data_IF_091436091640
#
_entry.id   IF_091436091640
#
_cell.length_a   1.000
_cell.length_b   1.000
_cell.length_c   1.000
_cell.angle_alpha   90.00
_cell.angle_beta   90.00
_cell.angle_gamma   90.00
#
_symmetry.space_group_name_H-M   'P 1'
#
loop_
_entity.id
_entity.type
_entity.pdbx_description
1 polymer ?
#
# COMPACT_ATOMS: atom_id res chain seq x y z
N UNK A 1 44.32 -0.96 -46.84
CA UNK A 1 45.34 -1.49 -45.30
C UNK A 1 44.38 -0.96 -44.39
N UNK A 2 44.67 -1.92 -43.47
CA UNK A 2 45.23 -2.74 -42.62
C UNK A 2 45.90 -1.85 -41.83
N UNK A 3 45.39 -2.17 -40.27
CA UNK A 3 45.10 -3.05 -39.01
C UNK A 3 44.88 -3.05 -37.76
N UNK A 4 44.72 -3.92 -37.24
CA UNK A 4 43.94 -4.14 -35.88
C UNK A 4 44.12 -3.08 -34.72
N UNK A 5 43.30 -3.13 -33.65
CA UNK A 5 43.93 -4.10 -32.32
C UNK A 5 42.76 -3.39 -31.41
N UNK A 6 41.98 -4.97 -31.02
CA UNK A 6 40.77 -5.01 -30.23
C UNK A 6 41.61 -4.54 -28.37
N UNK A 7 40.45 -4.57 -27.76
CA UNK A 7 40.41 -5.08 -26.27
C UNK A 7 38.85 -5.73 -26.28
N UNK A 8 39.10 -7.08 -25.98
CA UNK A 8 37.75 -7.64 -25.44
C UNK A 8 37.74 -7.65 -24.15
N UNK A 9 36.59 -8.50 -24.38
CA UNK A 9 35.75 -9.24 -22.68
C UNK A 9 35.20 -8.89 -21.71
N UNK A 10 33.74 -8.23 -21.49
CA UNK A 10 33.37 -8.72 -20.02
C UNK A 10 34.00 -8.74 -18.97
N UNK A 11 32.72 -8.84 -18.12
CA UNK A 11 32.60 -8.79 -16.72
C UNK A 11 31.15 -8.40 -16.10
N UNK A 12 30.25 -9.34 -15.66
CA UNK A 12 29.24 -9.42 -14.81
C UNK A 12 30.16 -9.34 -13.58
N UNK A 13 30.04 -8.56 -12.31
CA UNK A 13 30.08 -8.34 -11.00
C UNK A 13 29.15 -7.06 -10.95
N UNK A 14 28.42 -7.42 -9.83
CA UNK A 14 27.95 -7.69 -8.66
C UNK A 14 28.64 -6.23 -7.65
N UNK A 15 27.94 -6.24 -6.70
CA UNK A 15 27.69 -5.81 -5.50
C UNK A 15 26.88 -3.71 -5.99
N UNK A 16 25.97 -3.60 -4.67
CA UNK A 16 25.73 -4.00 -3.82
C UNK A 16 23.90 -4.08 -3.35
N UNK A 17 23.66 -4.88 -2.64
CA UNK A 17 22.24 -4.89 -1.63
C UNK A 17 22.88 -3.98 -0.82
N UNK A 18 21.99 -2.80 -0.21
CA UNK A 18 21.91 -2.26 1.14
C UNK A 18 20.71 -2.28 1.69
N UNK A 19 20.05 -3.01 2.34
CA UNK A 19 19.02 -3.76 3.04
C UNK A 19 18.88 -1.84 3.85
N UNK A 20 17.76 -1.77 3.70
CA UNK A 20 16.97 -0.59 4.35
C UNK A 20 16.15 -1.01 5.97
N UNK A 21 17.83 -1.50 6.51
CA UNK A 21 17.20 -1.67 8.27
C UNK A 21 17.02 0.00 8.98
N UNK A 22 15.51 0.24 8.49
CA UNK A 22 14.88 1.42 9.43
C UNK A 22 15.24 1.42 10.77
N UNK A 23 15.99 2.20 11.04
CA UNK A 23 16.37 2.37 13.05
C UNK A 23 15.77 2.97 13.90
N UNK A 24 14.97 2.63 14.74
CA UNK A 24 14.21 3.27 15.51
C UNK A 24 14.28 4.88 16.13
N UNK A 25 15.51 5.73 15.04
CA UNK A 25 15.53 6.93 15.83
C UNK A 25 15.71 8.23 14.89
N UNK A 26 14.83 8.01 14.03
CA UNK A 26 15.10 9.05 12.96
C UNK A 26 13.41 9.80 13.15
N UNK A 27 13.81 11.02 13.90
CA UNK A 27 12.63 12.13 14.01
C UNK A 27 12.14 11.75 12.47
N UNK A 28 10.70 12.06 12.38
CA UNK A 28 9.92 12.37 11.04
C UNK A 28 10.12 13.54 10.74
N UNK A 29 10.45 13.49 9.70
CA UNK A 29 10.87 15.12 8.98
C UNK A 29 9.20 15.55 8.77
N UNK A 30 9.10 17.11 9.07
CA UNK A 30 7.80 17.47 9.06
C UNK A 30 6.47 17.68 7.44
N UNK A 31 7.54 16.69 6.63
CA UNK A 31 6.97 16.55 5.31
C UNK A 31 6.64 15.72 4.92
N UNK A 32 7.01 14.66 6.18
CA UNK A 32 6.76 13.22 5.59
C UNK A 32 4.93 13.06 5.94
N UNK A 33 4.71 11.74 4.56
CA UNK A 33 3.35 11.48 5.23
C UNK A 33 3.01 11.25 6.06
N UNK A 34 1.50 11.31 6.76
CA UNK A 34 1.35 10.44 7.85
C UNK A 34 -0.26 10.13 7.53
N UNK A 35 -0.73 10.19 9.20
CA UNK A 35 -2.32 9.02 8.67
C UNK A 35 -3.25 10.65 8.56
N UNK A 36 -3.10 11.65 9.43
CA UNK A 36 -3.61 12.70 9.43
C UNK A 36 -3.66 13.35 7.81
N UNK A 37 -2.12 13.80 7.32
CA UNK A 37 -2.58 14.19 6.21
C UNK A 37 -3.19 13.52 4.77
N UNK A 38 -3.30 12.33 5.32
CA UNK A 38 -3.93 11.51 4.68
C UNK A 38 -5.66 11.77 4.72
N UNK A 39 -6.31 12.12 5.84
CA UNK A 39 -7.16 12.08 6.18
C UNK A 39 -7.85 13.47 5.62
N UNK A 40 -6.99 14.04 5.72
CA UNK A 40 -7.04 15.58 5.08
C UNK A 40 -7.26 15.89 3.40
N UNK A 41 -6.35 15.23 2.96
CA UNK A 41 -6.38 14.86 1.25
C UNK A 41 -7.21 13.86 1.14
N UNK A 42 -7.51 12.97 1.68
CA UNK A 42 -8.91 11.81 1.02
C UNK A 42 -10.31 12.73 0.69
N UNK A 43 -10.62 13.95 1.33
CA UNK A 43 -11.63 14.43 0.47
C UNK A 43 -11.86 14.70 -0.89
N UNK A 44 -10.66 15.41 -1.36
CA UNK A 44 -10.05 15.63 -2.37
C UNK A 44 -10.58 14.78 -3.26
N UNK A 45 -10.16 13.23 -3.33
CA UNK A 45 -10.36 11.87 -4.30
C UNK A 45 -11.56 11.59 -3.49
N UNK A 46 -12.21 11.32 -2.85
CA UNK A 46 -13.70 10.87 -2.43
C UNK A 46 -14.55 10.40 -3.78
N UNK A 47 -14.74 11.29 -4.64
CA UNK A 47 -15.67 11.08 -6.06
C UNK A 47 -14.73 10.54 -6.73
N UNK A 48 -13.32 10.13 -7.18
CA UNK A 48 -12.75 9.08 -7.95
C UNK A 48 -13.03 7.63 -7.48
N UNK A 49 -13.08 7.69 -6.14
CA UNK A 49 -13.60 6.19 -5.31
C UNK A 49 -15.02 5.19 -6.34
N UNK A 50 -14.78 4.37 -7.44
CA UNK A 50 -15.85 3.91 -7.68
C UNK A 50 -16.50 3.00 -6.87
N UNK A 51 -17.90 3.49 -6.19
CA UNK A 51 -18.64 2.14 -5.13
C UNK A 51 -19.30 1.51 -5.70
N UNK A 52 -19.82 0.58 -5.37
CA UNK A 52 -20.47 -0.59 -5.58
C UNK A 52 -21.39 -0.68 -4.94
N UNK A 53 -22.80 -0.64 -5.16
CA UNK A 53 -24.16 -1.34 -5.26
C UNK A 53 -24.32 -2.99 -4.64
N UNK A 54 -23.74 -3.44 -5.25
CA UNK A 54 -23.30 -5.06 -5.72
C UNK A 54 -22.60 -5.54 -4.54
N UNK A 55 -22.51 -7.08 -3.82
CA UNK A 55 -21.48 -7.51 -3.04
C UNK A 55 -20.40 -7.45 -3.83
N UNK A 56 -19.09 -7.43 -3.23
CA UNK A 56 -17.80 -7.80 -3.67
C UNK A 56 -17.28 -9.06 -3.35
N UNK A 57 -17.16 -10.13 -4.27
CA UNK A 57 -16.34 -11.03 -3.98
C UNK A 57 -15.20 -11.00 -3.32
N UNK A 58 -14.32 -11.89 -2.42
CA UNK A 58 -13.05 -12.10 -2.01
C UNK A 58 -12.45 -12.49 -3.00
N UNK A 59 -12.56 -12.82 -4.03
CA UNK A 59 -12.09 -12.91 -5.43
C UNK A 59 -11.63 -11.92 -6.52
N UNK A 60 -13.13 -10.47 -6.15
CA UNK A 60 -12.24 -9.56 -6.73
C UNK A 60 -11.61 -9.15 -6.42
N UNK A 61 -11.39 -8.86 -4.77
CA UNK A 61 -10.56 -8.23 -4.11
C UNK A 61 -8.95 -8.13 -4.20
N UNK A 62 -8.93 -9.89 -4.51
CA UNK A 62 -7.74 -10.50 -4.38
C UNK A 62 -7.21 -9.96 -5.56
N UNK A 63 -7.43 -9.28 -6.24
CA UNK A 63 -7.32 -9.13 -8.17
C UNK A 63 -6.31 -7.80 -8.22
N UNK A 64 -6.69 -6.75 -6.93
CA UNK A 64 -6.53 -5.66 -6.18
C UNK A 64 -5.09 -5.80 -5.04
N UNK A 65 -3.86 -6.28 -5.54
CA UNK A 65 -2.82 -6.43 -4.90
C UNK A 65 -1.85 -5.65 -5.21
N UNK A 66 -1.51 -5.12 -6.23
CA UNK A 66 -0.54 -3.67 -6.47
C UNK A 66 -0.52 -2.65 -5.81
N UNK A 67 0.52 -1.87 -6.34
CA UNK A 67 1.27 -0.82 -5.79
C UNK A 67 -0.06 0.86 -6.02
N UNK A 68 -0.33 0.50 -7.00
CA UNK A 68 -1.08 1.13 -8.15
C UNK A 68 -2.36 1.11 -8.12
N UNK A 69 -2.84 -0.52 -7.70
CA UNK A 69 -4.34 -1.01 -7.15
C UNK A 69 -4.59 -1.45 -5.86
N UNK A 70 -4.72 -1.30 -5.01
CA UNK A 70 -4.59 -2.07 -3.48
C UNK A 70 -5.97 -1.66 -2.71
N UNK A 71 -6.26 -2.82 -2.74
CA UNK A 71 -7.88 -2.99 -1.86
C UNK A 71 -7.55 -3.87 -0.73
N UNK A 72 -8.23 -3.55 0.49
CA UNK A 72 -8.54 -4.58 1.94
C UNK A 72 -9.65 -4.84 1.93
N UNK A 73 -10.04 -6.14 2.81
CA UNK A 73 -10.89 -6.10 3.47
C UNK A 73 -11.22 -5.70 4.79
N UNK A 74 -11.82 -4.96 5.64
CA UNK A 74 -11.71 -4.99 6.81
C UNK A 74 -13.43 -4.56 7.47
N UNK A 75 -13.82 -5.58 8.51
CA UNK A 75 -15.42 -6.18 9.04
C UNK A 75 -16.47 -6.37 7.68
N UNK A 76 -16.12 -6.77 6.65
CA UNK A 76 -16.90 -7.19 5.48
C UNK A 76 -17.28 -5.84 4.60
N UNK A 77 -16.41 -4.87 5.09
CA UNK A 77 -16.41 -3.58 3.85
C UNK A 77 -14.98 -3.57 3.36
N UNK A 78 -14.88 -3.22 1.78
CA UNK A 78 -14.08 -3.10 1.19
C UNK A 78 -13.69 -1.80 1.09
N UNK A 79 -12.03 -1.41 0.87
CA UNK A 79 -11.44 -0.46 0.69
C UNK A 79 -10.79 -0.31 0.04
N UNK A 80 -10.64 0.81 -0.68
CA UNK A 80 -9.49 1.06 -1.90
C UNK A 80 -8.25 2.13 -0.78
N UNK A 81 -7.03 1.32 -0.91
CA UNK A 81 -5.90 1.67 -0.07
C UNK A 81 -4.77 2.05 -0.92
N UNK A 82 -4.84 2.39 -1.79
CA UNK A 82 -3.61 2.82 -2.92
C UNK A 82 -2.61 4.45 -2.49
N UNK A 83 -3.67 4.90 -2.49
CA UNK A 83 -3.23 6.47 -1.64
C UNK A 83 -2.87 6.15 -0.35
N UNK A 84 -3.69 5.46 0.53
CA UNK A 84 -3.08 5.38 2.06
C UNK A 84 -2.04 5.01 2.16
N UNK A 85 -1.55 3.62 1.27
CA UNK A 85 -0.39 2.86 1.65
C UNK A 85 1.21 3.50 2.13
N UNK A 86 1.39 5.12 1.37
CA UNK A 86 2.31 6.09 2.17
C UNK A 86 2.11 6.19 3.25
N UNK A 87 1.01 6.99 4.17
CA UNK A 87 0.75 7.27 5.04
C UNK A 87 0.43 6.37 6.34
N UNK A 88 0.34 5.05 5.75
CA UNK A 88 0.22 3.89 6.98
C UNK A 88 1.32 4.03 8.02
N UNK A 89 1.28 4.12 9.14
CA UNK A 89 2.16 4.08 10.30
C UNK A 89 3.41 3.15 10.30
N UNK A 90 2.60 1.97 10.33
CA UNK A 90 3.54 0.49 9.86
C UNK A 90 4.59 0.51 8.54
N UNK A 91 4.23 1.66 7.69
CA UNK A 91 4.85 1.45 6.79
C UNK A 91 4.40 0.68 5.20
N UNK A 92 4.53 1.28 4.03
CA UNK A 92 4.01 0.78 2.85
C UNK A 92 3.95 -0.47 2.89
N UNK A 93 5.34 -0.71 3.09
CA UNK A 93 5.51 -2.66 2.37
C UNK A 93 4.53 -3.85 2.98
N UNK A 94 4.19 -3.34 4.93
CA UNK A 94 3.46 -3.78 5.10
C UNK A 94 1.93 -4.05 5.04
N UNK A 95 0.96 -2.52 4.95
CA UNK A 95 0.13 -2.89 4.26
C UNK A 95 0.01 -3.52 2.58
N UNK A 96 0.89 -3.24 2.09
CA UNK A 96 0.98 -3.72 0.22
C UNK A 96 1.10 -4.88 0.60
N UNK A 97 2.08 -6.17 1.45
CA UNK A 97 2.34 -6.83 1.75
C UNK A 97 0.52 -8.12 1.85
N UNK A 98 -0.01 -6.82 2.50
CA UNK A 98 -2.14 -7.59 2.51
C UNK A 98 -3.03 -7.06 1.93
N UNK A 99 -2.58 -6.26 1.10
CA UNK A 99 -3.59 -5.76 -0.30
C UNK A 99 -4.15 -7.34 -0.90
N UNK A 100 -5.41 -6.81 -1.38
CA UNK A 100 -5.89 -8.30 -2.00
C UNK A 100 -6.21 -9.24 -0.55
N UNK A 101 -6.50 -8.73 0.37
CA UNK A 101 -7.10 -9.96 1.47
C UNK A 101 -7.62 -9.02 2.44
N UNK A 102 -8.50 -10.42 3.46
CA UNK A 102 -8.80 -9.66 4.62
C UNK A 102 -8.04 -9.42 6.15
N UNK A 103 -7.96 -8.21 6.58
CA UNK A 103 -7.15 -7.43 7.50
C UNK A 103 -7.66 -7.80 8.66
N UNK A 104 -8.95 -7.48 9.03
CA UNK A 104 -9.44 -7.62 10.26
C UNK A 104 -9.16 -8.20 11.20
N UNK A 105 -8.47 -9.77 11.51
CA UNK A 105 -7.79 -9.95 12.18
C UNK A 105 -6.31 -9.34 12.37
N UNK A 106 -6.05 -8.79 11.61
CA UNK A 106 -4.23 -8.27 11.55
C UNK A 106 -4.66 -7.03 12.35
N UNK A 107 -5.70 -5.86 12.05
CA UNK A 107 -5.71 -4.91 12.81
C UNK A 107 -6.59 -5.12 14.39
N UNK A 108 -7.02 -5.72 14.58
CA UNK A 108 -7.85 -6.15 15.67
C UNK A 108 -6.49 -6.62 16.83
N UNK A 109 -5.68 -7.16 16.21
CA UNK A 109 -4.20 -7.95 16.67
C UNK A 109 -3.41 -6.85 17.02
N UNK A 110 -2.80 -6.33 15.98
CA UNK A 110 -1.82 -4.83 16.00
C UNK A 110 -2.08 -3.59 16.23
N UNK A 111 -3.45 -3.33 16.12
CA UNK A 111 -4.24 -1.91 16.07
C UNK A 111 -5.68 -1.76 16.69
N UNK A 112 -6.10 -2.51 17.84
CA UNK A 112 -7.36 -2.59 18.40
C UNK A 112 -8.03 -1.02 19.09
N UNK A 113 -7.37 -0.42 19.01
CA UNK A 113 -7.60 1.30 19.27
C UNK A 113 -8.05 2.14 18.21
N UNK A 114 -7.55 1.54 17.28
CA UNK A 114 -7.34 2.37 15.32
C UNK A 114 -8.82 2.16 14.89
N UNK A 115 -9.47 3.75 14.91
CA UNK A 115 -11.01 3.47 14.04
C UNK A 115 -10.26 3.30 12.63
N UNK A 116 -10.37 2.52 12.08
CA UNK A 116 -10.30 2.25 10.42
C UNK A 116 -11.30 2.70 9.86
N UNK A 117 -12.32 2.58 10.13
CA UNK A 117 -13.77 3.06 9.33
C UNK A 117 -13.60 4.55 9.01
N UNK A 118 -13.26 5.56 10.13
CA UNK A 118 -12.60 7.02 9.94
C UNK A 118 -12.00 7.66 8.96
N UNK A 119 -10.82 6.45 9.83
CA UNK A 119 -8.91 7.03 8.62
C UNK A 119 -9.98 7.06 7.20
N UNK A 120 -10.30 5.98 6.45
CA UNK A 120 -10.51 5.04 5.09
C UNK A 120 -12.01 5.75 4.67
N UNK A 121 -12.76 6.25 5.63
CA UNK A 121 -13.88 6.39 5.26
C UNK A 121 -14.50 6.98 3.58
N UNK A 122 -13.59 8.14 2.98
CA UNK A 122 -13.41 8.11 1.58
C UNK A 122 -13.26 7.06 0.70
N UNK A 123 -12.50 6.08 1.27
CA UNK A 123 -12.24 4.82 0.03
C UNK A 123 -12.48 4.22 0.33
N UNK A 124 -14.12 3.86 0.97
CA UNK A 124 -14.59 2.80 0.50
C UNK A 124 -15.47 2.31 -0.72
N UNK A 125 -15.93 1.07 -1.01
CA UNK A 125 -15.87 0.83 -2.35
C UNK A 125 -17.36 0.66 -2.12
N UNK A 126 -17.86 -0.23 -0.94
CA UNK A 126 -18.54 -1.37 -0.94
C UNK A 126 -18.75 -2.84 -0.07
N UNK A 127 -19.89 -2.97 0.01
CA UNK A 127 -19.83 -4.44 1.24
C UNK A 127 -19.17 -6.33 0.66
N UNK A 128 -18.33 -6.82 1.40
CA UNK A 128 -17.98 -8.33 0.77
C UNK A 128 -19.40 -8.75 0.80
N UNK A 129 -19.56 -10.00 -0.05
CA UNK A 129 -20.26 -11.24 -0.11
C UNK A 129 -20.04 -12.02 1.02
N UNK A 130 -21.57 -11.81 1.68
CA UNK A 130 -21.78 -12.93 2.87
C UNK A 130 -22.41 -14.18 3.28
#
# INVERSE_FOLDING_TARGET
>A
MKENDKNKLNVFSAQNEKSEKSSRTERRTPNEPNQLGYINASEDFKNSIIKSDKPITKEEVAKHNKKDDAWVIYENKVYEVTHYLKHHPGGKRILLGKSGKDITKYVKKMHPWVNIEEILKHSFIGYVEV
#
